data_IF_795805544131
#
_entry.id   IF_795805544131
#
_cell.length_a   1.000
_cell.length_b   1.000
_cell.length_c   1.000
_cell.angle_alpha   90.00
_cell.angle_beta   90.00
_cell.angle_gamma   90.00
#
_symmetry.space_group_name_H-M   'P 1'
#
loop_
_entity.id
_entity.type
_entity.pdbx_description
1 polymer ?
#
# COMPACT_ATOMS: atom_id res chain seq x y z
N UNK A 1 75.06 -66.96 4.68
CA UNK A 1 74.89 -65.45 5.63
C UNK A 1 74.08 -64.00 4.45
N UNK A 2 73.49 -63.77 5.21
CA UNK A 2 73.15 -62.25 5.39
C UNK A 2 73.26 -61.75 4.00
N UNK A 3 72.26 -60.39 3.77
CA UNK A 3 70.86 -59.66 4.64
C UNK A 3 70.23 -59.07 3.67
N UNK A 4 68.80 -59.18 4.25
CA UNK A 4 68.01 -57.77 3.64
C UNK A 4 67.74 -56.88 3.00
N UNK A 5 66.78 -56.70 2.26
CA UNK A 5 66.34 -54.74 1.75
C UNK A 5 64.67 -55.73 1.91
N UNK A 6 63.94 -55.47 2.69
CA UNK A 6 62.68 -54.31 2.50
C UNK A 6 62.34 -53.13 3.02
N UNK A 7 61.61 -52.77 1.26
CA UNK A 7 60.92 -51.30 1.36
C UNK A 7 59.41 -51.47 1.93
N UNK A 8 60.02 -50.69 2.90
CA UNK A 8 58.78 -50.14 4.19
C UNK A 8 57.73 -48.89 2.67
N UNK A 9 56.69 -48.76 2.21
CA UNK A 9 55.91 -47.82 1.18
C UNK A 9 55.34 -47.34 2.50
N UNK A 10 55.38 -45.98 3.02
CA UNK A 10 54.74 -45.20 3.46
C UNK A 10 53.20 -44.65 2.67
N UNK A 11 52.46 -45.73 3.56
CA UNK A 11 51.13 -45.04 3.26
C UNK A 11 50.41 -43.88 3.44
N UNK A 12 50.22 -43.05 2.61
CA UNK A 12 49.85 -41.49 2.82
C UNK A 12 48.16 -41.41 2.79
N UNK A 13 47.80 -41.34 4.30
CA UNK A 13 46.58 -41.28 4.56
C UNK A 13 46.25 -39.72 4.36
N UNK A 14 45.43 -38.96 3.37
CA UNK A 14 44.53 -38.25 3.08
C UNK A 14 43.40 -37.89 3.90
N UNK A 15 43.34 -37.14 5.06
CA UNK A 15 42.27 -36.52 5.50
C UNK A 15 41.28 -35.71 4.49
N UNK A 16 40.60 -36.58 4.55
CA UNK A 16 39.24 -35.83 3.82
C UNK A 16 38.31 -35.37 4.19
N UNK A 17 38.85 -33.75 5.12
CA UNK A 17 37.67 -32.77 5.66
C UNK A 17 36.92 -33.32 4.97
N UNK A 18 35.40 -33.18 5.44
CA UNK A 18 33.87 -32.40 5.10
C UNK A 18 34.40 -30.91 4.43
N UNK A 19 34.18 -30.55 3.71
CA UNK A 19 33.58 -29.23 3.20
C UNK A 19 32.10 -28.77 3.71
N UNK A 20 32.07 -28.96 4.68
CA UNK A 20 30.42 -28.33 4.74
C UNK A 20 30.31 -26.50 4.28
N UNK A 21 30.22 -26.70 3.08
CA UNK A 21 29.68 -25.02 2.12
C UNK A 21 28.51 -25.07 3.09
N UNK A 22 28.80 -23.50 4.63
CA UNK A 22 27.72 -23.02 4.24
C UNK A 22 27.36 -22.56 3.22
N UNK A 23 25.89 -22.87 3.11
CA UNK A 23 25.45 -22.28 2.06
C UNK A 23 24.62 -21.30 2.56
N UNK A 24 25.08 -19.66 2.54
CA UNK A 24 24.22 -18.70 3.23
C UNK A 24 22.96 -18.67 2.54
N UNK A 25 22.09 -18.78 3.64
CA UNK A 25 20.87 -18.64 3.78
C UNK A 25 20.17 -17.99 2.79
N UNK A 26 20.17 -18.02 1.58
CA UNK A 26 19.35 -16.86 0.96
C UNK A 26 18.57 -16.73 1.70
N UNK A 27 18.31 -15.81 2.23
CA UNK A 27 16.63 -14.90 2.97
C UNK A 27 15.51 -15.43 1.43
N UNK A 28 14.83 -15.94 1.92
CA UNK A 28 13.80 -16.12 0.75
C UNK A 28 12.78 -14.94 0.13
N UNK A 29 12.86 -14.52 -0.81
CA UNK A 29 12.10 -13.35 -0.96
C UNK A 29 10.94 -13.04 -1.12
N UNK A 30 10.67 -12.69 0.21
CA UNK A 30 8.96 -12.86 0.74
C UNK A 30 7.99 -11.90 -0.51
N UNK A 31 7.01 -12.50 -0.47
CA UNK A 31 5.87 -12.22 -1.05
C UNK A 31 4.34 -12.09 -0.50
N UNK A 32 4.10 -11.23 -0.30
CA UNK A 32 3.13 -11.20 1.07
C UNK A 32 1.36 -10.96 0.11
N UNK A 33 0.59 -11.60 0.01
CA UNK A 33 -0.75 -11.10 -0.67
C UNK A 33 -1.81 -11.39 0.33
N UNK A 34 -2.61 -10.08 0.14
CA UNK A 34 -3.90 -9.80 1.39
C UNK A 34 -4.93 -10.11 -0.09
N UNK A 35 -6.35 -10.46 0.36
CA UNK A 35 -7.68 -10.35 0.03
C UNK A 35 -8.64 -9.89 0.67
N UNK A 36 -9.44 -8.62 0.05
CA UNK A 36 -10.33 -7.84 0.44
C UNK A 36 -12.32 -8.57 -0.35
N UNK A 37 -12.54 -9.36 0.31
CA UNK A 37 -14.10 -10.02 -0.48
C UNK A 37 -14.84 -8.72 -0.27
N UNK A 38 -15.67 -8.34 -1.37
CA UNK A 38 -16.75 -7.51 -1.53
C UNK A 38 -18.01 -8.46 -1.89
N UNK A 39 -19.21 -7.69 -2.61
CA UNK A 39 -20.45 -8.26 -2.70
C UNK A 39 -20.30 -8.82 -4.44
N UNK A 40 -19.63 -8.36 -5.31
CA UNK A 40 -19.50 -8.46 -6.35
C UNK A 40 -18.07 -8.04 -7.29
N UNK A 41 -16.90 -8.24 -5.83
CA UNK A 41 -15.70 -8.31 -6.26
C UNK A 41 -14.87 -8.78 -5.42
N UNK A 42 -13.63 -9.09 -6.02
CA UNK A 42 -12.45 -9.71 -4.75
C UNK A 42 -11.48 -8.83 -5.25
N UNK A 43 -10.57 -8.25 -3.97
CA UNK A 43 -9.64 -7.23 -4.79
C UNK A 43 -8.14 -8.11 -3.91
N UNK A 44 -7.68 -8.19 -4.36
CA UNK A 44 -6.59 -8.46 -4.37
C UNK A 44 -5.01 -7.58 -3.91
N UNK A 45 -4.47 -7.45 -3.17
CA UNK A 45 -3.01 -6.27 -2.74
C UNK A 45 -1.76 -7.17 -2.06
N UNK A 46 -1.12 -6.54 -2.90
CA UNK A 46 0.28 -7.38 -2.12
C UNK A 46 1.46 -6.44 -1.71
N UNK A 47 2.45 -7.40 -1.31
CA UNK A 47 3.81 -6.39 -1.24
C UNK A 47 4.73 -7.45 -1.37
N UNK A 48 5.72 -7.01 -2.19
CA UNK A 48 7.12 -8.13 -2.82
C UNK A 48 8.43 -7.36 -2.31
N UNK A 49 9.27 -8.35 -2.25
CA UNK A 49 10.75 -8.05 -1.78
C UNK A 49 11.72 -8.10 -3.20
N UNK A 50 11.28 -9.29 -4.20
CA UNK A 50 11.43 -9.48 -5.42
C UNK A 50 11.97 -8.01 -6.23
N UNK A 51 14.03 -8.08 -5.99
CA UNK A 51 13.78 -6.97 -7.24
C UNK A 51 13.90 -7.29 -8.71
N UNK A 52 13.96 -6.13 -9.69
CA UNK A 52 13.40 -6.11 -10.22
C UNK A 52 12.44 -6.97 -11.56
N UNK A 53 11.51 -6.79 -11.04
CA UNK A 53 10.23 -7.57 -11.67
C UNK A 53 9.95 -7.38 -13.14
N UNK A 54 9.90 -8.12 -13.92
CA UNK A 54 9.41 -8.54 -15.28
C UNK A 54 8.02 -8.95 -15.02
N UNK A 55 7.79 -9.64 -14.74
CA UNK A 55 6.04 -10.01 -14.69
C UNK A 55 5.04 -10.47 -13.51
N UNK A 56 4.16 -10.13 -13.29
CA UNK A 56 3.65 -10.80 -11.95
C UNK A 56 2.11 -11.36 -12.78
N UNK A 57 1.88 -12.79 -12.00
CA UNK A 57 0.77 -13.54 -12.71
C UNK A 57 -0.45 -13.75 -11.49
N UNK A 58 -2.06 -13.47 -11.31
CA UNK A 58 -2.78 -14.19 -10.91
C UNK A 58 -3.23 -15.39 -11.18
N UNK A 59 -3.25 -16.25 -10.17
CA UNK A 59 -3.80 -17.78 -10.23
C UNK A 59 -5.02 -17.69 -8.88
N UNK A 60 -5.73 -18.32 -9.52
CA UNK A 60 -6.95 -18.74 -9.31
C UNK A 60 -7.52 -20.09 -8.80
N UNK A 61 -8.01 -21.03 -8.11
CA UNK A 61 -8.34 -22.39 -7.83
C UNK A 61 -9.72 -22.14 -7.08
N UNK A 62 -10.40 -23.30 -7.13
CA UNK A 62 -11.76 -23.90 -6.64
C UNK A 62 -11.20 -24.44 -5.15
N UNK A 63 -9.59 -24.99 -5.14
CA UNK A 63 -9.08 -25.60 -4.01
C UNK A 63 -7.95 -24.84 -3.32
N UNK A 64 -7.37 -25.43 -2.43
CA UNK A 64 -6.26 -24.92 -1.74
C UNK A 64 -5.16 -25.28 -2.03
N UNK A 65 -4.72 -25.60 -3.13
CA UNK A 65 -3.71 -26.83 -4.19
C UNK A 65 -3.49 -25.67 -5.02
N UNK A 66 -2.31 -25.36 -5.42
CA UNK A 66 -1.89 -24.67 -6.36
C UNK A 66 -1.71 -25.18 -7.55
N UNK A 67 -1.48 -26.36 -7.97
CA UNK A 67 -1.31 -27.26 -8.96
C UNK A 67 -2.59 -27.31 -9.81
N UNK A 68 -3.42 -26.90 -8.83
CA UNK A 68 -4.84 -26.92 -9.59
C UNK A 68 -5.30 -25.71 -9.72
N UNK A 69 -4.59 -24.56 -10.09
CA UNK A 69 -4.75 -23.21 -9.93
C UNK A 69 -4.71 -22.73 -11.58
N UNK A 70 -5.80 -21.79 -12.26
CA UNK A 70 -5.41 -21.39 -13.26
C UNK A 70 -5.07 -20.06 -13.21
N UNK A 71 -4.18 -19.81 -14.34
CA UNK A 71 -3.58 -18.30 -14.71
C UNK A 71 -4.70 -17.68 -14.91
N UNK A 72 -5.16 -16.49 -14.41
CA UNK A 72 -6.24 -15.44 -14.24
C UNK A 72 -5.88 -14.26 -14.97
N UNK A 73 -4.96 -13.85 -14.49
CA UNK A 73 -4.33 -12.56 -15.38
C UNK A 73 -2.99 -12.61 -14.88
N UNK A 74 -2.51 -11.55 -16.19
CA UNK A 74 -0.98 -11.53 -16.23
C UNK A 74 -0.73 -9.58 -15.91
N UNK A 75 0.02 -9.23 -15.09
CA UNK A 75 -0.12 -8.03 -14.80
C UNK A 75 1.47 -6.92 -15.19
N UNK A 76 1.47 -5.61 -15.37
CA UNK A 76 2.30 -5.51 -15.05
C UNK A 76 3.24 -5.06 -13.85
N UNK A 77 5.01 -5.20 -13.80
CA UNK A 77 5.59 -5.17 -12.83
C UNK A 77 5.26 -4.30 -11.54
N UNK A 78 4.91 -3.33 -11.99
CA UNK A 78 5.09 -2.29 -10.77
C UNK A 78 3.29 -2.09 -10.60
N UNK A 79 2.58 -2.97 -10.97
CA UNK A 79 0.93 -3.27 -9.98
C UNK A 79 1.43 -3.76 -9.31
N UNK A 80 0.37 -3.48 -7.69
CA UNK A 80 0.42 -3.96 -6.62
C UNK A 80 -0.99 -4.23 -5.94
N UNK A 81 -2.24 -4.20 -6.99
CA UNK A 81 -3.51 -4.47 -6.64
C UNK A 81 -4.44 -4.83 -7.49
N UNK A 82 -4.65 -5.72 -7.83
CA UNK A 82 -5.51 -6.29 -8.70
C UNK A 82 -7.58 -6.70 -8.42
N UNK A 83 -8.18 -6.52 -9.27
CA UNK A 83 -9.72 -7.00 -8.99
C UNK A 83 -10.21 -7.91 -9.79
N UNK A 84 -10.40 -9.33 -9.11
CA UNK A 84 -11.20 -10.17 -9.57
C UNK A 84 -13.26 -10.16 -9.60
N UNK A 85 -13.39 -10.30 -10.70
CA UNK A 85 -15.16 -9.79 -11.08
C UNK A 85 -15.45 -11.08 -11.65
N UNK A 86 -14.92 -12.28 -12.12
CA UNK A 86 -15.47 -13.05 -12.86
C UNK A 86 -15.47 -14.56 -12.14
N UNK A 87 -16.14 -14.51 -11.12
CA UNK A 87 -16.62 -15.47 -10.39
C UNK A 87 -17.96 -16.40 -10.22
N UNK A 88 -17.78 -17.32 -9.73
CA UNK A 88 -19.39 -17.94 -9.58
C UNK A 88 -19.94 -17.43 -8.02
N UNK A 89 -21.36 -17.14 -7.80
CA UNK A 89 -21.61 -16.72 -6.47
C UNK A 89 -22.10 -17.84 -5.51
N UNK A 90 -21.16 -17.42 -4.25
CA UNK A 90 -21.14 -18.41 -3.33
C UNK A 90 -20.38 -19.69 -3.24
N UNK A 91 -19.24 -19.62 -4.38
CA UNK A 91 -17.84 -20.20 -4.24
C UNK A 91 -17.09 -19.56 -3.85
N UNK A 92 -16.25 -20.36 -3.04
CA UNK A 92 -14.80 -19.92 -2.26
C UNK A 92 -13.98 -20.02 -3.12
N UNK A 93 -12.67 -19.26 -3.11
CA UNK A 93 -11.63 -19.37 -4.50
C UNK A 93 -10.83 -18.88 -3.62
N UNK A 94 -9.26 -19.84 -3.71
CA UNK A 94 -8.20 -19.45 -3.31
C UNK A 94 -7.10 -18.65 -3.99
N UNK A 95 -6.72 -17.87 -4.18
CA UNK A 95 -5.48 -17.03 -4.96
C UNK A 95 -3.87 -17.41 -4.38
N UNK A 96 -3.12 -16.93 -5.42
CA UNK A 96 -1.78 -17.05 -5.77
C UNK A 96 -1.04 -15.47 -6.14
N UNK A 97 -0.19 -14.94 -6.43
CA UNK A 97 0.34 -14.40 -6.91
C UNK A 97 1.98 -14.96 -7.06
N UNK A 98 1.95 -15.00 -8.83
CA UNK A 98 3.80 -15.57 -9.03
C UNK A 98 4.49 -14.32 -9.09
N UNK A 99 5.47 -14.21 -8.92
CA UNK A 99 5.78 -12.45 -9.22
C UNK A 99 7.48 -13.45 -10.12
N UNK A 100 8.08 -12.89 -10.75
CA UNK A 100 8.55 -13.37 -12.07
C UNK A 100 9.88 -12.35 -12.56
N UNK A 101 11.41 -12.45 -11.24
CA UNK A 101 12.31 -11.60 -11.63
C UNK A 101 12.92 -11.22 -13.24
N UNK A 102 13.29 -10.56 -13.51
CA UNK A 102 14.13 -10.30 -14.92
C UNK A 102 15.28 -11.33 -15.30
N UNK A 103 15.47 -12.16 -14.62
CA UNK A 103 16.37 -13.85 -14.68
C UNK A 103 15.28 -14.85 -15.08
N UNK A 104 14.28 -14.33 -14.89
CA UNK A 104 12.82 -15.85 -15.46
C UNK A 104 12.86 -16.18 -14.53
N UNK A 105 13.14 -16.09 -13.18
CA UNK A 105 12.91 -16.95 -11.45
C UNK A 105 11.63 -16.61 -11.06
N UNK A 106 10.83 -17.36 -10.50
CA UNK A 106 9.30 -17.20 -10.16
C UNK A 106 9.56 -17.39 -8.52
N UNK A 107 8.57 -16.71 -7.93
CA UNK A 107 8.66 -16.50 -6.82
C UNK A 107 7.12 -16.14 -6.27
N UNK A 108 6.95 -17.50 -5.59
CA UNK A 108 5.19 -17.54 -5.22
C UNK A 108 4.93 -16.83 -3.73
N UNK A 109 3.61 -16.03 -4.10
CA UNK A 109 3.13 -15.71 -2.71
C UNK A 109 2.51 -16.63 -1.66
N UNK A 110 2.41 -16.02 -0.43
CA UNK A 110 1.27 -16.78 0.25
C UNK A 110 0.13 -17.34 -0.38
N UNK A 111 -0.80 -18.11 0.16
CA UNK A 111 -2.02 -18.48 -0.24
C UNK A 111 -3.08 -17.25 0.31
N UNK A 112 -3.66 -17.08 -0.15
CA UNK A 112 -4.94 -16.11 -0.19
C UNK A 112 -6.84 -16.67 -0.23
N UNK A 113 -7.28 -17.00 0.17
CA UNK A 113 -8.80 -17.43 0.41
C UNK A 113 -9.55 -16.38 0.82
N UNK A 114 -10.86 -16.34 -0.21
CA UNK A 114 -12.52 -15.66 0.56
C UNK A 114 -13.05 -16.62 1.44
N UNK A 115 -12.43 -17.81 1.69
CA UNK A 115 -13.13 -18.50 3.06
C UNK A 115 -13.20 -17.72 3.88
N UNK A 116 -13.62 -17.66 4.72
CA UNK A 116 -13.56 -16.75 6.10
C UNK A 116 -12.96 -17.31 7.04
N UNK A 117 -12.29 -18.46 7.46
CA UNK A 117 -11.40 -18.58 8.40
C UNK A 117 -9.96 -18.58 7.76
N UNK A 118 -9.52 -18.18 6.45
CA UNK A 118 -8.79 -17.64 5.78
C UNK A 118 -8.44 -16.21 5.65
N UNK A 119 -9.48 -15.90 6.07
CA UNK A 119 -9.62 -13.77 5.04
C UNK A 119 -8.69 -12.98 6.62
N UNK A 120 -8.75 -13.77 7.16
CA UNK A 120 -8.44 -12.72 8.44
C UNK A 120 -7.11 -13.23 9.47
N UNK A 121 -6.04 -14.76 8.93
CA UNK A 121 -5.14 -15.41 9.77
C UNK A 121 -3.93 -14.31 9.42
N UNK A 122 -2.93 -14.08 10.14
CA UNK A 122 -1.52 -14.05 9.61
C UNK A 122 -0.70 -14.65 8.88
N UNK A 123 -0.79 -14.59 8.05
CA UNK A 123 -0.01 -15.71 6.97
C UNK A 123 1.42 -15.87 7.46
N UNK A 124 2.21 -15.46 8.45
CA UNK A 124 3.40 -16.20 8.84
C UNK A 124 3.31 -15.61 10.66
N UNK A 125 3.83 -16.48 11.62
CA UNK A 125 4.41 -16.09 12.36
C UNK A 125 5.70 -15.22 12.65
N UNK A 126 4.91 -14.30 12.19
CA UNK A 126 6.64 -12.78 12.11
C UNK A 126 6.08 -12.19 13.69
N UNK A 127 7.56 -11.97 14.05
CA UNK A 127 8.17 -11.99 14.99
C UNK A 127 7.69 -10.41 15.52
N UNK A 128 7.10 -9.72 14.13
CA UNK A 128 7.12 -8.15 14.11
C UNK A 128 5.45 -8.20 14.35
N UNK A 129 4.85 -8.92 13.67
CA UNK A 129 3.10 -8.87 13.99
C UNK A 129 2.87 -8.42 14.63
N UNK A 130 3.01 -9.57 16.07
CA UNK A 130 3.22 -8.96 17.12
C UNK A 130 3.10 -7.38 18.08
N UNK A 131 3.62 -6.89 17.11
CA UNK A 131 4.11 -5.31 17.34
C UNK A 131 3.07 -4.95 16.64
N UNK A 132 2.70 -5.19 15.70
CA UNK A 132 1.54 -3.92 15.04
C UNK A 132 0.10 -4.04 15.72
N UNK A 133 0.13 -3.31 16.40
CA UNK A 133 -1.44 -2.72 17.80
C UNK A 133 -1.58 -1.81 17.47
N UNK A 134 -2.49 -1.18 17.91
CA UNK A 134 -3.34 0.42 18.17
C UNK A 134 -2.60 1.17 18.86
N UNK A 135 -2.11 2.12 18.11
CA UNK A 135 -1.54 3.19 19.01
C UNK A 135 0.36 3.21 19.41
N UNK A 136 0.60 1.65 18.12
CA UNK A 136 2.38 1.90 18.17
C UNK A 136 3.05 2.79 17.23
N UNK A 137 4.11 2.76 17.93
CA UNK A 137 4.65 3.77 16.80
C UNK A 137 6.20 2.85 16.60
N UNK A 138 6.62 3.40 15.15
CA UNK A 138 7.69 2.36 14.94
C UNK A 138 8.86 3.99 14.04
N UNK A 139 9.81 3.63 14.62
CA UNK A 139 11.08 4.39 14.23
C UNK A 139 12.45 4.25 13.46
N UNK A 140 12.79 4.77 12.45
CA UNK A 140 14.31 4.44 11.91
C UNK A 140 14.05 2.59 11.55
N UNK A 141 13.01 2.14 11.26
CA UNK A 141 12.64 0.26 10.74
C UNK A 141 11.62 0.29 9.25
N UNK A 142 11.75 -0.74 9.28
CA UNK A 142 10.43 -1.35 8.39
C UNK A 142 9.98 -2.69 9.29
N UNK A 143 8.87 -2.43 9.46
CA UNK A 143 7.75 -3.15 10.06
C UNK A 143 6.92 -3.83 9.58
N UNK A 144 7.05 -5.13 9.23
CA UNK A 144 6.28 -5.96 8.37
C UNK A 144 4.66 -7.03 9.35
N UNK A 145 3.58 -6.80 9.47
CA UNK A 145 2.34 -6.83 9.85
C UNK A 145 1.92 -8.10 9.61
N UNK A 146 2.62 -8.93 8.63
CA UNK A 146 1.95 -10.48 8.11
C UNK A 146 0.30 -10.40 8.15
N UNK A 147 0.05 -9.54 7.56
CA UNK A 147 -1.07 -9.02 7.44
C UNK A 147 -2.57 -9.07 8.69
N UNK A 148 -1.95 -8.49 9.69
CA UNK A 148 -2.68 -9.35 11.09
C UNK A 148 -3.61 -7.74 10.72
N UNK A 149 -4.93 -7.90 11.07
CA UNK A 149 -5.78 -6.38 11.56
C UNK A 149 -5.98 -5.88 13.19
N UNK A 150 -5.87 -4.34 12.75
CA UNK A 150 -5.68 -3.40 13.75
C UNK A 150 -6.24 -2.43 13.98
N UNK A 151 -6.79 -2.08 15.24
CA UNK A 151 -8.21 -0.87 15.23
C UNK A 151 -8.03 -0.38 16.30
N UNK A 152 -8.73 1.22 16.24
CA UNK A 152 -8.55 1.38 17.72
C UNK A 152 -10.41 1.71 17.81
N UNK A 153 -10.81 2.76 18.12
CA UNK A 153 -12.22 3.37 17.78
C UNK A 153 -12.13 4.15 16.41
N UNK A 154 -13.18 3.99 16.21
CA UNK A 154 -13.87 5.35 15.21
C UNK A 154 -14.90 6.00 16.03
N UNK A 155 -14.75 7.07 16.24
CA UNK A 155 -15.63 8.44 16.93
C UNK A 155 -16.63 9.45 15.80
N UNK A 156 -16.91 8.64 14.50
CA UNK A 156 -17.32 9.62 13.65
C UNK A 156 -16.00 10.43 13.11
N UNK A 157 -16.93 12.55 12.57
CA UNK A 157 -15.61 13.07 12.19
C UNK A 157 -14.88 13.92 13.43
N UNK A 158 -15.14 13.45 14.78
CA UNK A 158 -14.54 14.10 16.04
C UNK A 158 -12.99 14.52 15.75
N UNK A 159 -12.42 15.34 15.32
CA UNK A 159 -11.07 16.16 15.60
C UNK A 159 -10.27 15.78 16.59
N UNK A 160 -9.17 15.17 16.45
CA UNK A 160 -8.23 14.52 16.97
C UNK A 160 -8.22 13.40 17.30
N UNK A 161 -8.40 12.51 17.10
CA UNK A 161 -8.40 10.75 17.15
C UNK A 161 -6.57 10.68 17.28
N UNK A 162 -6.88 9.40 17.57
CA UNK A 162 -5.39 9.39 17.48
C UNK A 162 -4.83 8.28 16.48
N UNK A 163 -3.93 8.08 15.69
CA UNK A 163 -3.38 7.45 14.78
C UNK A 163 -3.70 5.69 15.61
N UNK A 164 -3.89 4.97 14.46
CA UNK A 164 -3.57 3.46 14.88
C UNK A 164 -2.39 3.13 14.79
N UNK A 165 -1.30 3.88 14.15
CA UNK A 165 0.24 3.68 13.63
C UNK A 165 0.97 4.79 13.81
N UNK A 166 1.96 5.12 14.25
CA UNK A 166 2.75 6.38 14.29
C UNK A 166 4.26 5.90 13.43
N UNK A 167 4.31 6.86 12.27
CA UNK A 167 5.86 5.91 11.70
C UNK A 167 6.73 7.33 11.66
N UNK A 168 7.84 7.00 12.09
CA UNK A 168 9.08 8.25 12.22
C UNK A 168 10.10 7.78 11.37
N UNK A 169 10.29 8.59 10.38
CA UNK A 169 11.51 8.00 9.30
C UNK A 169 11.57 6.37 9.28
N UNK A 170 10.02 5.42 9.04
CA UNK A 170 9.52 3.78 8.98
C UNK A 170 8.92 3.30 8.24
N UNK A 171 8.98 2.16 7.85
CA UNK A 171 8.48 1.57 6.95
C UNK A 171 7.35 0.74 7.77
N UNK A 172 5.93 0.32 6.95
CA UNK A 172 4.79 -0.33 8.00
C UNK A 172 4.60 -1.09 6.53
N UNK A 173 4.70 -2.75 6.07
CA UNK A 173 3.58 -3.38 5.33
C UNK A 173 2.41 -4.37 6.11
N UNK A 174 1.79 -4.61 4.52
CA UNK A 174 1.15 -5.63 5.02
C UNK A 174 0.32 -6.00 6.09
N UNK A 175 -0.55 -4.87 6.78
CA UNK A 175 -1.73 -4.14 7.63
C UNK A 175 -2.94 -4.25 7.56
N UNK A 176 -3.77 -4.48 7.93
CA UNK A 176 -5.51 -4.40 7.56
C UNK A 176 -5.61 -3.75 8.69
N UNK A 177 -6.25 -1.99 8.70
CA UNK A 177 -7.31 -1.04 9.77
C UNK A 177 -8.60 -1.91 9.70
N UNK A 178 -9.23 -2.11 10.64
CA UNK A 178 -10.47 -2.61 10.63
C UNK A 178 -11.79 -1.06 10.43
N UNK A 179 -12.90 -2.32 10.16
CA UNK A 179 -13.90 -1.23 9.74
C UNK A 179 -14.43 -0.02 10.68
N UNK A 180 -14.45 -0.62 11.80
CA UNK A 180 -14.76 0.06 13.04
C UNK A 180 -13.99 0.74 13.94
N UNK A 181 -12.57 0.58 13.53
CA UNK A 181 -11.63 0.72 14.38
C UNK A 181 -10.45 1.58 13.49
N UNK A 182 -11.16 2.52 12.87
CA UNK A 182 -9.86 3.48 11.59
C UNK A 182 -9.12 4.20 12.43
N UNK A 183 -9.77 4.70 13.47
CA UNK A 183 -9.43 6.41 13.86
C UNK A 183 -8.79 7.58 12.92
N UNK A 184 -7.36 8.31 13.51
CA UNK A 184 -6.74 8.71 12.64
C UNK A 184 -5.82 8.37 11.72
N UNK A 185 -5.90 6.74 10.96
CA UNK A 185 -5.44 6.41 10.25
C UNK A 185 -4.34 5.87 10.84
N UNK A 186 -3.44 6.00 9.49
CA UNK A 186 -1.51 5.98 10.01
C UNK A 186 -0.62 7.44 10.00
N UNK A 187 -0.18 8.05 10.91
CA UNK A 187 0.54 9.11 10.81
C UNK A 187 1.99 8.61 10.44
N UNK A 188 2.69 9.45 9.04
CA UNK A 188 3.93 9.92 8.93
C UNK A 188 4.19 11.52 9.91
N UNK A 189 4.78 10.77 11.20
CA UNK A 189 4.84 11.87 12.09
C UNK A 189 6.73 12.77 11.89
N UNK A 190 7.29 12.09 11.45
CA UNK A 190 8.67 12.58 11.05
C UNK A 190 9.61 12.03 10.10
N UNK A 191 10.32 12.28 9.20
CA UNK A 191 10.98 11.80 8.35
C UNK A 191 10.91 11.40 7.65
N UNK A 192 10.57 9.93 6.19
CA UNK A 192 10.30 9.47 5.45
C UNK A 192 9.93 8.35 5.68
N UNK A 193 8.40 8.26 5.69
CA UNK A 193 7.83 7.04 5.59
C UNK A 193 7.25 6.17 4.47
N UNK A 194 7.09 4.93 4.70
CA UNK A 194 6.15 4.18 3.52
C UNK A 194 5.27 3.39 4.04
N UNK A 195 4.02 3.53 3.46
CA UNK A 195 3.01 2.50 3.72
C UNK A 195 2.68 1.71 2.65
N UNK A 196 3.31 0.05 3.14
CA UNK A 196 2.97 -0.93 1.68
C UNK A 196 1.84 -1.52 2.13
N UNK A 197 1.39 -1.79 1.30
CA UNK A 197 0.16 -3.45 0.92
C UNK A 197 -0.71 -3.09 2.33
N UNK A 198 -1.67 -1.88 2.35
CA UNK A 198 -2.11 -1.50 3.55
C UNK A 198 -3.78 -1.52 2.93
N UNK A 199 -4.41 -1.96 4.42
CA UNK A 199 -5.55 -2.02 3.18
C UNK A 199 -6.43 -1.51 4.74
N UNK A 200 -7.55 -0.19 4.47
CA UNK A 200 -8.32 0.06 5.05
C UNK A 200 -9.73 -0.28 4.91
N UNK A 201 -10.54 -1.07 5.95
CA UNK A 201 -11.34 -1.88 5.73
C UNK A 201 -12.66 -0.63 5.59
N UNK A 202 -12.82 0.59 6.55
CA UNK A 202 -13.67 1.49 5.94
C UNK A 202 -12.21 2.70 7.19
N UNK A 203 -13.04 4.23 6.11
CA UNK A 203 -12.07 4.73 6.62
C UNK A 203 -12.72 5.45 8.03
N UNK A 204 -12.10 6.49 8.98
CA UNK A 204 -13.06 7.44 10.44
C UNK A 204 -12.33 8.52 9.85
N UNK A 205 -11.69 9.02 10.13
CA UNK A 205 -11.32 10.09 10.11
C UNK A 205 -10.49 10.57 8.41
N UNK A 206 -9.24 10.44 8.47
CA UNK A 206 -8.21 9.93 7.47
C UNK A 206 -7.46 8.48 7.26
N UNK A 207 -7.28 8.34 5.99
CA UNK A 207 -6.38 6.76 5.97
C UNK A 207 -5.33 7.16 6.17
N UNK A 208 -4.17 8.06 5.80
CA UNK A 208 -3.14 8.54 6.74
C UNK A 208 -2.81 9.97 6.04
N UNK A 209 -2.12 10.45 7.33
CA UNK A 209 -1.38 12.13 7.62
C UNK A 209 -0.33 11.93 7.23
N UNK A 210 0.08 13.32 6.27
CA UNK A 210 1.70 13.44 5.97
C UNK A 210 1.91 14.46 7.08
N UNK A 211 2.72 14.38 8.02
CA UNK A 211 3.41 15.25 8.65
C UNK A 211 5.03 15.27 8.34
N UNK A 212 5.41 14.54 8.31
CA UNK A 212 6.76 14.36 8.09
C UNK A 212 7.24 15.19 6.86
N UNK A 213 8.54 14.81 6.02
CA UNK A 213 9.10 14.97 5.02
C UNK A 213 8.63 14.44 3.42
N UNK A 214 8.55 12.49 3.72
CA UNK A 214 8.04 11.99 2.82
C UNK A 214 7.30 10.64 2.76
N UNK A 215 5.80 11.27 2.56
CA UNK A 215 5.14 10.30 2.63
C UNK A 215 4.56 9.15 1.30
N UNK A 216 5.12 7.58 1.55
CA UNK A 216 4.78 7.49 0.15
C UNK A 216 4.07 6.06 0.89
N UNK A 217 2.64 5.84 -0.33
CA UNK A 217 1.79 4.52 -0.61
C UNK A 217 1.96 4.03 -1.53
N UNK A 218 2.08 2.59 -1.00
CA UNK A 218 2.87 1.73 -2.26
C UNK A 218 1.64 0.36 -2.26
N UNK A 219 1.11 0.32 -3.29
CA UNK A 219 -0.19 -0.61 -3.01
C UNK A 219 -1.27 -0.28 -2.39
N UNK A 220 -2.64 -1.26 -1.42
CA UNK A 220 -2.71 -1.59 -0.78
C UNK A 220 -4.02 -0.58 -1.14
N UNK A 221 -5.29 -0.68 -0.27
CA UNK A 221 -6.75 -0.68 -0.84
C UNK A 221 -7.15 -0.09 0.35
N UNK A 222 -7.88 1.39 -0.43
CA UNK A 222 -9.54 2.01 0.67
C UNK A 222 -10.49 1.85 0.14
N UNK A 223 -11.14 1.80 1.52
CA UNK A 223 -12.39 1.61 1.57
C UNK A 223 -13.32 2.67 2.32
N UNK A 224 -14.47 3.49 2.08
CA UNK A 224 -15.16 4.75 2.96
C UNK A 224 -16.23 4.19 1.66
N UNK A 225 -17.37 4.79 2.93
CA UNK A 225 -18.76 4.78 2.64
C UNK A 225 -19.67 6.29 2.84
N UNK A 226 -20.48 6.46 1.97
CA UNK A 226 -21.52 8.00 2.59
C UNK A 226 -21.78 7.51 4.19
N UNK A 227 -22.09 6.68 4.73
CA UNK A 227 -22.77 6.51 6.09
C UNK A 227 -21.62 5.43 7.02
N UNK A 228 -20.68 5.39 6.65
CA UNK A 228 -19.68 4.83 7.01
C UNK A 228 -19.13 5.18 8.76
N UNK A 229 -18.56 4.42 9.49
CA UNK A 229 -17.95 4.63 10.64
C UNK A 229 -17.85 6.30 11.45
N UNK A 230 -17.08 6.89 9.97
CA UNK A 230 -16.65 7.98 10.12
C UNK A 230 -17.37 8.79 9.99
N UNK A 231 -18.84 8.40 9.72
CA UNK A 231 -19.42 9.70 8.82
C UNK A 231 -19.44 10.26 7.52
N UNK A 232 -19.31 11.11 7.04
CA UNK A 232 -19.72 11.85 5.74
C UNK A 232 -17.65 11.84 5.42
N UNK A 233 -17.60 11.18 4.33
CA UNK A 233 -16.15 10.86 3.52
C UNK A 233 -15.70 12.28 3.22
N UNK A 234 -14.38 12.35 3.71
CA UNK A 234 -13.52 13.79 3.30
C UNK A 234 -12.54 13.92 3.11
N UNK A 235 -11.68 13.42 3.63
CA UNK A 235 -10.13 13.07 2.93
C UNK A 235 -9.39 11.72 3.15
N UNK A 236 -8.77 11.21 1.85
CA UNK A 236 -8.31 10.28 2.35
C UNK A 236 -6.60 9.97 2.96
N UNK A 237 -5.94 10.93 2.16
CA UNK A 237 -4.61 11.49 2.75
C UNK A 237 -4.78 13.36 2.91
N UNK A 238 -4.75 13.09 4.23
CA UNK A 238 -4.11 14.52 4.98
C UNK A 238 -3.19 15.20 4.74
N UNK A 239 -2.16 16.04 4.56
CA UNK A 239 -1.02 16.69 4.25
C UNK A 239 -0.80 17.94 4.89
N UNK A 240 0.13 17.87 6.19
CA UNK A 240 0.24 19.05 6.71
C UNK A 240 1.74 19.60 7.35
N UNK A 241 2.42 18.98 6.96
CA UNK A 241 3.74 19.33 7.11
C UNK A 241 4.19 20.07 5.75
N UNK A 242 4.77 20.94 5.74
CA UNK A 242 5.79 21.94 4.65
C UNK A 242 6.79 21.53 3.92
N UNK A 243 7.14 21.31 2.58
CA UNK A 243 8.54 21.65 2.09
C UNK A 243 8.44 19.87 1.77
N UNK A 244 7.36 19.12 1.85
CA UNK A 244 6.99 17.71 1.85
C UNK A 244 6.31 17.19 1.11
N UNK A 245 6.38 15.85 0.77
CA UNK A 245 5.94 15.29 -0.73
C UNK A 245 5.01 13.85 -0.25
N UNK A 246 3.85 13.84 -0.47
CA UNK A 246 2.84 12.69 -0.88
C UNK A 246 3.46 11.67 -1.99
N UNK A 247 3.61 10.71 -2.05
CA UNK A 247 3.85 9.74 -3.42
C UNK A 247 2.81 8.51 -3.24
N UNK A 248 1.59 8.55 -4.18
CA UNK A 248 1.33 7.88 -4.08
C UNK A 248 1.46 6.66 -5.98
N UNK A 249 1.43 5.27 -5.63
CA UNK A 249 2.40 4.12 -6.31
C UNK A 249 1.62 2.71 -6.19
N UNK A 250 2.07 2.02 -6.83
CA UNK A 250 1.51 0.61 -6.73
C UNK A 250 0.12 0.18 -7.47
N UNK A 251 -0.81 1.49 -8.27
CA UNK A 251 -1.63 1.47 -8.67
C UNK A 251 -2.91 1.19 -7.01
N UNK A 252 -2.20 2.20 -6.25
CA UNK A 252 -3.61 2.34 -4.90
C UNK A 252 -4.56 2.37 -5.58
N UNK A 253 -5.37 1.52 -4.59
CA UNK A 253 -7.21 1.57 -5.29
C UNK A 253 -7.96 2.23 -4.00
N UNK A 254 -8.82 3.10 -4.60
CA UNK A 254 -9.97 3.63 -3.67
C UNK A 254 -11.00 2.26 -3.91
N UNK A 255 -11.70 2.46 -2.73
CA UNK A 255 -13.34 1.69 -3.09
C UNK A 255 -14.57 2.22 -2.60
N UNK A 256 -15.90 2.46 -2.84
CA UNK A 256 -17.17 3.17 -1.94
C UNK A 256 -17.01 4.07 -2.76
N UNK A 257 -17.18 5.06 -1.58
CA UNK A 257 -17.67 6.45 -1.52
C UNK A 257 -16.40 7.07 -0.90
N UNK A 258 -15.80 8.55 -1.85
CA UNK A 258 -15.16 8.92 -0.93
C UNK A 258 -15.27 10.60 -1.12
N UNK A 259 -14.52 11.36 -0.25
CA UNK A 259 -14.37 12.99 -0.65
C UNK A 259 -13.22 13.45 -1.14
N UNK A 260 -11.85 13.39 -0.68
CA UNK A 260 -10.83 13.90 -1.29
C UNK A 260 -10.29 12.72 -1.43
N UNK A 261 -8.79 12.64 -2.54
CA UNK A 261 -8.10 11.49 -2.32
C UNK A 261 -6.90 12.12 -1.65
N UNK A 262 -6.53 13.26 -1.89
CA UNK A 262 -5.27 14.07 -1.05
C UNK A 262 -5.62 15.61 -1.00
N UNK A 263 -5.15 16.48 0.21
CA UNK A 263 -5.36 17.73 0.39
C UNK A 263 -4.20 18.26 1.06
N UNK A 264 -3.86 19.11 0.72
CA UNK A 264 -3.03 19.88 1.34
C UNK A 264 -3.86 20.64 2.41
N UNK A 265 -3.19 20.97 3.62
CA UNK A 265 -3.87 21.69 5.02
C UNK A 265 -4.48 23.06 4.36
N UNK A 266 -5.66 23.32 4.51
CA UNK A 266 -6.11 24.43 3.88
C UNK A 266 -6.20 25.86 5.00
N UNK A 267 -6.40 25.12 6.03
CA UNK A 267 -6.41 26.37 7.43
C UNK A 267 -5.93 25.69 8.20
N UNK A 268 -4.80 25.08 8.36
CA UNK A 268 -3.84 24.50 9.66
C UNK A 268 -2.98 26.20 10.15
N UNK A 269 -2.75 25.43 11.31
CA UNK A 269 -2.24 26.23 12.34
C UNK A 269 -0.60 26.34 11.59
N UNK A 270 -0.54 27.48 11.87
CA UNK A 270 0.79 28.41 10.98
C UNK A 270 0.52 27.88 9.82
N UNK A 271 -0.15 27.55 8.87
CA UNK A 271 0.09 27.16 7.65
C UNK A 271 0.85 27.66 6.67
N UNK A 272 1.00 27.04 5.44
CA UNK A 272 1.79 27.82 4.62
C UNK A 272 2.21 26.52 3.52
N UNK A 273 3.15 26.40 2.69
CA UNK A 273 4.15 25.26 1.86
C UNK A 273 5.30 25.42 1.76
N UNK A 274 5.70 25.45 0.27
CA UNK A 274 5.01 24.34 -0.79
C UNK A 274 4.66 22.38 0.00
N UNK A 275 3.63 22.12 -0.79
CA UNK A 275 2.85 20.63 -0.03
C UNK A 275 3.15 20.40 -1.93
N UNK A 276 3.52 19.03 -1.64
CA UNK A 276 3.59 18.09 -2.89
C UNK A 276 3.01 16.56 -3.08
N UNK A 277 2.16 16.81 -4.18
CA UNK A 277 1.55 15.37 -4.48
C UNK A 277 2.15 14.61 -5.24
N UNK A 278 2.86 13.40 -5.70
CA UNK A 278 3.28 12.53 -6.99
C UNK A 278 2.26 11.50 -7.12
N UNK A 279 1.42 11.38 -7.89
CA UNK A 279 0.99 10.33 -8.34
C UNK A 279 1.52 9.42 -9.70
N UNK A 280 1.54 8.11 -9.23
CA UNK A 280 2.07 7.34 -10.49
C UNK A 280 1.39 6.32 -11.28
N UNK A 281 -0.08 5.68 -10.02
CA UNK A 281 -0.24 4.99 -10.78
C UNK A 281 -1.83 4.90 -9.02
N UNK A 282 -2.97 5.34 -9.37
CA UNK A 282 -3.76 5.01 -8.40
C UNK A 282 -5.34 4.89 -9.42
N UNK A 283 -5.38 3.72 -8.97
CA UNK A 283 -7.38 3.67 -9.34
C UNK A 283 -8.26 4.42 -8.45
N UNK A 284 -9.53 4.62 -8.67
CA UNK A 284 -10.76 5.06 -8.24
C UNK A 284 -11.91 4.42 -8.30
N UNK A 285 -12.28 2.97 -7.91
CA UNK A 285 -13.04 1.93 -8.23
C UNK A 285 -14.40 2.00 -7.18
N UNK A 286 -15.22 3.95 -7.64
CA UNK A 286 -16.36 4.14 -6.60
C UNK A 286 -16.30 5.46 -6.98
N UNK A 287 -17.27 6.48 -6.34
CA UNK A 287 -17.02 7.53 -6.19
C UNK A 287 -16.45 8.16 -5.70
N UNK A 288 -16.05 9.49 -6.01
CA UNK A 288 -14.87 10.65 -5.53
C UNK A 288 -15.28 11.84 -5.46
N UNK A 289 -15.21 12.77 -4.44
CA UNK A 289 -15.99 14.30 -5.10
C UNK A 289 -14.62 15.40 -5.77
N UNK A 290 -13.63 14.75 -5.21
CA UNK A 290 -12.57 15.25 -6.26
C UNK A 290 -11.46 14.73 -5.74
N UNK A 291 -9.39 14.79 -7.09
CA UNK A 291 -8.76 14.19 -6.45
C UNK A 291 -7.74 14.66 -5.66
N UNK A 292 -7.57 15.77 -6.49
CA UNK A 292 -6.25 16.43 -5.16
C UNK A 292 -6.53 17.96 -5.05
N UNK A 293 -6.58 18.58 -3.70
CA UNK A 293 -6.64 19.78 -3.57
C UNK A 293 -5.54 20.80 -2.96
N UNK A 294 -4.94 21.36 -4.38
CA UNK A 294 -3.83 22.44 -3.63
C UNK A 294 -4.16 23.59 -2.90
N UNK A 295 -2.98 24.33 -2.33
CA UNK A 295 -3.22 25.59 -2.11
C UNK A 295 -2.29 26.41 -3.27
N UNK A 296 -2.91 27.15 -3.88
CA UNK A 296 -1.62 27.58 -4.96
C UNK A 296 -1.32 28.84 -4.56
N UNK A 297 -1.62 29.64 -3.61
CA UNK A 297 -0.85 30.94 -2.95
C UNK A 297 0.45 30.19 -1.94
N UNK A 298 0.33 28.84 -1.59
CA UNK A 298 1.41 28.51 -1.31
C UNK A 298 2.33 27.41 -1.73
N UNK A 299 2.15 27.77 -3.06
CA UNK A 299 2.87 27.07 -4.63
C UNK A 299 3.17 25.87 -3.83
N UNK A 300 1.94 25.03 -3.85
CA UNK A 300 1.63 24.00 -3.40
C UNK A 300 1.56 23.19 -5.60
N UNK A 301 2.29 21.89 -5.77
CA UNK A 301 2.30 20.78 -6.58
C UNK A 301 1.95 19.85 -6.90
N UNK A 302 0.55 19.09 -7.41
CA UNK A 302 0.39 18.36 -7.66
C UNK A 302 0.92 17.46 -9.28
N UNK A 303 1.67 16.43 -9.13
CA UNK A 303 1.80 15.91 -10.59
C UNK A 303 1.01 14.48 -10.16
N UNK A 304 0.45 14.13 -11.61
CA UNK A 304 -0.76 13.41 -11.43
C UNK A 304 -0.05 12.46 -12.65
N UNK A 305 0.11 11.43 -12.48
CA UNK A 305 0.24 10.42 -13.92
C UNK A 305 -1.08 9.20 -13.40
N UNK A 306 -1.25 8.09 -15.15
CA UNK A 306 -1.58 6.89 -15.01
C UNK A 306 -2.94 6.68 -13.17
N UNK A 307 -3.65 7.22 -13.62
CA UNK A 307 -4.99 7.76 -12.82
C UNK A 307 -6.33 7.24 -13.37
N UNK A 308 -6.59 5.99 -12.86
CA UNK A 308 -8.05 5.49 -13.24
C UNK A 308 -9.12 5.96 -12.86
N UNK A 309 -10.65 5.94 -12.89
CA UNK A 309 -11.90 6.49 -12.34
C UNK A 309 -12.86 5.87 -13.04
N UNK A 310 -13.65 4.83 -12.51
CA UNK A 310 -14.45 4.21 -12.05
C UNK A 310 -15.65 4.87 -13.12
N UNK A 311 -16.05 5.13 -14.24
CA UNK A 311 -16.84 6.03 -15.29
C UNK A 311 -16.52 6.92 -14.96
N UNK A 312 -15.31 7.69 -15.41
CA UNK A 312 -14.44 8.46 -15.40
C UNK A 312 -15.36 9.96 -16.74
N UNK A 313 -15.45 10.70 -16.85
CA UNK A 313 -15.87 12.07 -17.23
C UNK A 313 -14.75 13.03 -17.13
N UNK A 314 -14.65 13.90 -18.12
CA UNK A 314 -13.79 15.06 -17.65
C UNK A 314 -14.67 15.87 -16.94
N UNK A 315 -14.30 16.56 -15.48
CA UNK A 315 -15.03 16.94 -14.42
C UNK A 315 -15.43 16.72 -13.84
N UNK A 316 -15.81 15.09 -13.86
CA UNK A 316 -16.73 14.23 -13.16
C UNK A 316 -15.77 12.93 -12.67
N UNK A 317 -14.93 13.15 -11.51
CA UNK A 317 -15.11 14.30 -10.74
C UNK A 317 -13.47 15.21 -11.23
N UNK A 318 -14.06 16.31 -10.47
CA UNK A 318 -12.63 17.13 -10.66
C UNK A 318 -11.47 16.50 -10.32
N UNK A 319 -10.05 16.78 -10.98
CA UNK A 319 -8.67 15.75 -10.98
C UNK A 319 -8.19 17.02 -9.74
N UNK A 320 -7.66 18.30 -10.62
CA UNK A 320 -6.55 19.28 -9.38
C UNK A 320 -7.52 20.86 -9.38
N UNK A 321 -8.14 20.69 -8.22
CA UNK A 321 -8.60 21.93 -7.67
C UNK A 321 -7.40 22.83 -6.95
N UNK A 322 -8.05 24.05 -7.69
CA UNK A 322 -6.82 24.95 -6.81
C UNK A 322 -7.66 25.32 -5.14
N UNK A 323 -6.92 26.21 -3.76
CA UNK A 323 -7.54 26.64 -3.49
C UNK A 323 -6.63 28.25 -2.79
N UNK A 324 -7.07 28.46 -2.01
CA UNK A 324 -6.30 29.77 -1.52
C UNK A 324 -6.13 29.22 -0.13
N UNK A 325 -5.28 28.94 0.77
CA UNK A 325 -4.26 28.55 1.59
C UNK A 325 -4.40 29.79 2.66
N UNK A 326 -4.97 29.47 3.75
CA UNK A 326 -4.82 30.26 4.80
C UNK A 326 -4.63 30.00 6.48
N UNK A 327 -4.12 30.67 7.03
CA UNK A 327 -3.79 30.15 8.77
C UNK A 327 -5.25 30.21 8.98
N UNK A 328 -4.65 29.27 10.39
CA UNK A 328 -6.16 29.21 11.05
C UNK A 328 -6.78 30.16 12.00
N UNK A 329 -7.79 30.18 12.00
CA UNK A 329 -8.41 31.46 12.58
C UNK A 329 -8.60 32.98 11.60
N UNK A 330 -7.60 32.92 10.54
CA UNK A 330 -7.54 33.98 9.75
C UNK A 330 -8.49 33.73 8.43
N UNK A 331 -9.55 33.84 8.47
CA UNK A 331 -10.64 33.18 7.21
C UNK A 331 -11.05 31.77 6.78
N UNK A 332 -11.19 31.65 5.99
CA UNK A 332 -11.45 30.27 4.93
C UNK A 332 -10.96 30.13 4.17
N UNK A 333 -10.39 28.34 3.94
CA UNK A 333 -9.62 28.40 2.70
C UNK A 333 -10.65 28.50 1.80
N UNK A 334 -10.69 29.04 0.48
CA UNK A 334 -11.67 29.41 -0.43
C UNK A 334 -10.98 28.18 -1.86
N UNK A 335 -12.21 27.89 -1.89
CA UNK A 335 -11.95 26.55 -3.36
C UNK A 335 -12.56 27.48 -4.72
N UNK A 336 -11.59 27.58 -6.01
CA UNK A 336 -11.74 28.37 -6.59
C UNK A 336 -12.11 27.52 -7.84
N UNK A 337 -11.39 26.19 -8.40
CA UNK A 337 -12.24 25.29 -9.52
C UNK A 337 -11.06 24.63 -9.90
N UNK A 338 -11.13 23.81 -11.15
CA UNK A 338 -10.45 22.53 -11.71
C UNK A 338 -9.71 23.26 -12.61
N UNK A 339 -7.87 22.91 -12.74
CA UNK A 339 -7.31 23.34 -13.22
C UNK A 339 -6.49 22.31 -14.06
N UNK A 340 -5.77 22.36 -15.22
CA UNK A 340 -4.83 21.25 -15.86
C UNK A 340 -3.91 22.08 -16.78
N UNK A 341 -3.03 21.65 -16.59
CA UNK A 341 -1.52 21.78 -17.28
C UNK A 341 -0.65 23.46 -16.47
N UNK A 342 -1.38 23.69 -15.34
CA UNK A 342 -0.98 24.72 -14.78
C UNK A 342 0.39 24.10 -13.16
N UNK A 343 0.79 25.56 -12.93
CA UNK A 343 2.50 25.74 -12.02
C UNK A 343 2.14 24.80 -11.27
N UNK A 344 0.48 24.88 -10.26
CA UNK A 344 0.21 23.78 -9.39
C UNK A 344 -0.68 22.49 -9.71
N UNK A 345 -0.98 22.28 -10.86
CA UNK A 345 -1.55 21.04 -11.32
C UNK A 345 -1.08 20.36 -12.64
N UNK A 346 0.03 19.47 -12.57
CA UNK A 346 0.60 19.21 -13.52
C UNK A 346 0.16 18.24 -13.49
N UNK A 347 -1.01 18.11 -14.07
CA UNK A 347 -1.79 16.74 -14.83
C UNK A 347 -2.28 17.47 -16.00
N UNK A 348 -2.56 16.45 -17.42
CA UNK A 348 -3.06 16.84 -18.58
C UNK A 348 -4.11 15.42 -18.76
N UNK A 349 -4.85 15.69 -19.47
CA UNK A 349 -6.09 15.09 -19.36
C UNK A 349 -6.02 13.66 -20.31
N UNK A 350 -5.18 12.97 -20.91
CA UNK A 350 -4.47 11.75 -20.86
C UNK A 350 -4.17 11.23 -19.33
N UNK A 351 -3.59 11.87 -18.73
CA UNK A 351 -3.06 11.35 -17.77
C UNK A 351 -4.17 10.66 -16.71
N UNK A 352 -4.84 10.60 -17.23
CA UNK A 352 -6.34 10.29 -16.41
C UNK A 352 -7.48 9.36 -17.50
N UNK A 353 -8.23 8.12 -17.03
CA UNK A 353 -8.24 7.73 -17.91
C UNK A 353 -9.86 6.84 -17.27
N UNK A 354 -11.11 6.76 -17.87
CA UNK A 354 -11.76 5.80 -17.54
C UNK A 354 -11.27 4.14 -16.96
N UNK A 355 -11.63 4.06 -15.84
CA UNK A 355 -11.29 2.89 -15.79
C UNK A 355 -11.84 1.57 -16.05
#
# INVERSE_FOLDING_TARGET
MNLLHRSIKVLSCALLLPLSLSVAGQTELNTTLMLTKKADKTYLSWSTEVPAVARQEIYRSTSSLFEQAERIAVLDPYQQVAEDNNFAPHQDYWYWLKVIDADGKEHLSNLSATVPQFSYQPFATIANASRCKAGATFSNETVDCGGVTVGSSCAGDAEGQKPVITLKNASVKNLRISASGGADGIHCSSGNCTIENVVWEDICEDAATNNGKTMTIKGGLAFNSANGSGGKPDKVFQHNSKNSTTVLTGNFTLTGEHGKLWRSCGDCTNNGGPRYLTISGVTVNGKIDSIAGVNSNYKDVATIRNLKIKDYKAGKPPICEHYTGVKKGQGKSVKDKEYWNSASCNVSKTDVTKL
#
